data_IF_203445786862
#
_entry.id   IF_203445786862
#
_cell.length_a   1.000
_cell.length_b   1.000
_cell.length_c   1.000
_cell.angle_alpha   90.00
_cell.angle_beta   90.00
_cell.angle_gamma   90.00
#
_symmetry.space_group_name_H-M   'P 1'
#
loop_
_entity.id
_entity.type
_entity.pdbx_description
1 polymer ?
#
# COMPACT_ATOMS: atom_id res chain seq x y z
N UNK A 1 -6.97 7.92 -5.35
CA UNK A 1 -7.22 6.80 -4.40
C UNK A 1 -7.94 5.50 -4.59
N UNK A 2 -7.26 4.39 -4.84
CA UNK A 2 -8.28 3.11 -5.45
C UNK A 2 -7.77 1.69 -4.51
N UNK A 3 -9.07 1.38 -4.28
CA UNK A 3 -8.97 0.31 -3.70
C UNK A 3 -9.05 -0.92 -4.41
N UNK A 4 -7.91 -2.09 -4.09
CA UNK A 4 -8.09 -3.63 -4.74
C UNK A 4 -7.71 -4.26 -4.33
N UNK A 5 -9.87 -4.60 -4.03
CA UNK A 5 -10.45 -6.14 -4.02
C UNK A 5 -11.58 -6.82 -4.20
N UNK A 6 -12.51 -7.25 -3.90
CA UNK A 6 -13.20 -8.32 -4.33
C UNK A 6 -14.81 -7.26 -5.16
N UNK A 7 -14.58 -6.04 -4.81
CA UNK A 7 -15.45 -5.08 -5.36
C UNK A 7 -14.63 -4.17 -6.54
N UNK A 8 -13.30 -4.37 -6.51
CA UNK A 8 -12.84 -4.00 -7.68
C UNK A 8 -13.73 -3.94 -9.05
N UNK A 9 -13.98 -2.78 -9.64
CA UNK A 9 -14.67 -2.83 -10.98
C UNK A 9 -13.58 -3.39 -11.89
N UNK A 10 -14.05 -4.35 -12.91
CA UNK A 10 -12.92 -5.05 -13.90
C UNK A 10 -12.49 -4.02 -14.98
N UNK A 11 -12.74 -3.13 -15.69
CA UNK A 11 -12.68 -1.87 -16.09
C UNK A 11 -11.23 -0.88 -15.41
N UNK A 12 -11.51 -0.94 -14.23
CA UNK A 12 -10.40 0.00 -13.33
C UNK A 12 -9.07 -0.54 -13.33
N UNK A 13 -9.39 -2.39 -13.19
CA UNK A 13 -7.99 -2.99 -13.47
C UNK A 13 -7.18 -3.06 -14.67
N UNK A 14 -7.63 -3.40 -15.25
CA UNK A 14 -7.39 -3.25 -16.98
C UNK A 14 -6.75 -1.95 -17.25
N UNK A 15 -7.11 -0.26 -16.57
CA UNK A 15 -6.84 1.03 -16.57
C UNK A 15 -5.11 0.93 -16.07
N UNK A 16 -5.05 0.01 -14.57
CA UNK A 16 -4.70 0.17 -14.00
C UNK A 16 -3.25 -0.81 -14.30
N UNK A 17 -3.32 -1.54 -15.16
CA UNK A 17 -2.36 -2.86 -15.64
C UNK A 17 -1.62 -2.01 -16.92
N UNK A 18 -2.58 -1.08 -17.60
CA UNK A 18 -1.67 0.11 -18.89
C UNK A 18 -1.48 0.98 -18.33
N UNK A 19 -1.39 1.58 -16.61
CA UNK A 19 -0.72 2.33 -16.20
C UNK A 19 0.60 1.94 -15.33
N UNK A 20 0.43 0.57 -15.12
CA UNK A 20 1.48 0.00 -14.66
C UNK A 20 2.65 -0.37 -15.40
N UNK A 21 2.16 -0.59 -16.38
CA UNK A 21 3.17 -1.05 -17.62
C UNK A 21 3.90 0.20 -18.27
N UNK A 22 3.51 1.60 -18.16
CA UNK A 22 4.26 2.53 -18.49
C UNK A 22 5.09 3.84 -16.97
N UNK A 23 4.50 2.68 -15.72
CA UNK A 23 5.28 3.50 -14.52
C UNK A 23 6.22 2.36 -14.27
N UNK A 24 7.53 3.47 -14.33
CA UNK A 24 8.62 2.72 -13.95
C UNK A 24 9.06 2.55 -12.40
N UNK A 25 8.75 3.28 -11.59
CA UNK A 25 8.90 3.51 -10.38
C UNK A 25 7.66 4.04 -9.06
N UNK A 26 7.79 3.17 -8.16
CA UNK A 26 6.80 3.15 -7.39
C UNK A 26 7.18 3.17 -5.79
N UNK A 27 6.54 4.00 -4.80
CA UNK A 27 6.52 3.73 -3.47
C UNK A 27 5.64 2.89 -2.89
N UNK A 28 6.26 2.18 -2.26
CA UNK A 28 5.53 0.81 -1.48
C UNK A 28 5.40 1.35 0.22
N UNK A 29 4.42 0.41 0.95
CA UNK A 29 4.39 0.42 2.29
C UNK A 29 3.59 -1.00 2.63
N UNK A 30 3.66 -1.02 3.76
CA UNK A 30 2.74 -2.49 3.54
C UNK A 30 2.65 -2.65 5.53
N UNK A 31 0.86 -3.14 5.29
CA UNK A 31 0.46 -3.42 6.45
C UNK A 31 0.45 -4.87 7.02
N UNK A 32 0.59 -5.36 8.22
CA UNK A 32 -0.05 -6.20 8.98
C UNK A 32 -1.17 -5.72 9.74
N UNK A 33 -2.49 -6.79 10.06
CA UNK A 33 -3.15 -6.77 10.77
C UNK A 33 -2.90 -7.19 12.31
N UNK A 34 -3.11 -5.73 13.28
CA UNK A 34 -3.01 -5.22 14.46
C UNK A 34 -3.18 -6.70 15.40
N UNK A 35 -4.23 -7.81 14.68
CA UNK A 35 -5.10 -8.56 15.76
C UNK A 35 -4.46 -9.90 15.47
N UNK A 36 -4.95 -10.28 13.99
CA UNK A 36 -4.33 -11.23 13.47
C UNK A 36 -2.47 -11.62 13.10
N UNK A 37 -2.15 -10.45 12.78
CA UNK A 37 -0.97 -10.24 12.55
C UNK A 37 -0.59 -10.78 10.79
N UNK A 38 -1.62 -10.85 10.04
CA UNK A 38 -2.19 -11.33 9.06
C UNK A 38 -1.79 -10.21 7.83
N UNK A 39 -1.01 -10.53 6.94
CA UNK A 39 -0.66 -9.64 5.78
C UNK A 39 -1.90 -8.69 5.13
N UNK A 40 -2.03 -7.65 5.60
CA UNK A 40 -3.46 -6.97 4.99
C UNK A 40 -3.56 -6.07 4.31
N UNK A 41 -2.68 -5.49 3.90
CA UNK A 41 -2.52 -4.05 2.91
C UNK A 41 -1.05 -4.02 2.56
N UNK A 42 -1.23 -3.59 1.38
CA UNK A 42 0.13 -3.42 0.70
C UNK A 42 -0.90 -1.86 -0.04
N UNK A 43 0.46 -1.10 0.02
CA UNK A 43 -0.06 0.20 -0.26
C UNK A 43 0.92 0.64 -1.65
N UNK A 44 0.79 1.26 -2.61
CA UNK A 44 1.32 1.96 -3.87
C UNK A 44 0.75 3.02 -4.21
N UNK A 45 1.89 3.90 -4.25
CA UNK A 45 1.89 5.20 -5.27
C UNK A 45 2.70 5.37 -6.66
N UNK A 46 1.99 5.61 -7.46
CA UNK A 46 2.55 5.40 -8.57
C UNK A 46 3.57 6.71 -9.14
N UNK A 47 4.50 6.64 -9.91
CA UNK A 47 5.45 7.41 -10.40
C UNK A 47 5.67 7.92 -11.70
N UNK A 48 4.12 8.16 -12.13
CA UNK A 48 4.26 8.27 -13.69
C UNK A 48 4.77 10.02 -13.81
N UNK A 49 6.03 9.83 -14.68
CA UNK A 49 6.14 10.93 -14.95
C UNK A 49 5.61 11.79 -16.64
N UNK A 50 4.69 10.94 -16.68
CA UNK A 50 4.19 11.26 -18.16
C UNK A 50 2.28 11.66 -18.34
N UNK A 51 2.23 11.81 -17.11
CA UNK A 51 0.72 12.39 -16.42
C UNK A 51 1.08 13.83 -16.59
N UNK A 52 0.55 14.59 -17.77
CA UNK A 52 0.36 15.61 -17.90
C UNK A 52 -0.98 16.66 -17.36
N UNK A 53 -1.43 15.98 -16.18
CA UNK A 53 -2.58 16.52 -15.29
C UNK A 53 -2.01 16.60 -14.04
N UNK A 54 -0.49 15.90 -13.82
CA UNK A 54 -0.45 16.23 -12.18
C UNK A 54 -0.62 15.32 -11.38
N UNK A 55 -1.63 14.04 -11.37
CA UNK A 55 -2.15 13.30 -10.84
C UNK A 55 -1.33 12.33 -10.31
N UNK A 56 -1.88 12.02 -9.11
CA UNK A 56 -1.09 11.09 -7.96
C UNK A 56 -2.01 9.87 -7.92
N UNK A 57 -1.56 8.20 -8.85
CA UNK A 57 -2.28 7.78 -8.29
C UNK A 57 -1.72 7.19 -7.13
N UNK A 58 -2.70 5.99 -6.12
CA UNK A 58 -2.39 5.62 -4.97
C UNK A 58 -3.41 4.60 -5.25
N UNK A 59 -2.62 3.18 -5.07
CA UNK A 59 -3.63 1.85 -4.57
C UNK A 59 -3.59 1.53 -3.35
N UNK A 60 -4.63 1.14 -2.86
CA UNK A 60 -4.18 -0.28 -1.69
C UNK A 60 -4.71 -1.49 -2.04
N UNK A 61 -3.98 -2.39 -2.11
CA UNK A 61 -4.64 -3.74 -1.75
C UNK A 61 -4.84 -3.75 -0.66
N UNK A 62 -6.09 -4.91 -0.89
CA UNK A 62 -6.98 -5.12 0.58
C UNK A 62 -6.81 -6.59 0.27
N UNK A 63 -5.69 -7.16 1.19
CA UNK A 63 -5.67 -8.43 0.88
C UNK A 63 -6.35 -9.61 1.46
N UNK A 64 -7.02 -9.36 2.50
CA UNK A 64 -7.82 -10.04 3.09
C UNK A 64 -9.22 -9.80 2.43
N UNK A 65 -9.41 -9.26 1.30
CA UNK A 65 -10.56 -8.58 1.05
C UNK A 65 -10.82 -9.43 -0.51
N UNK A 66 -9.17 -9.68 -1.20
CA UNK A 66 -9.42 -10.27 -2.11
C UNK A 66 -10.63 -11.21 -3.02
N UNK A 67 -11.31 -11.40 -4.27
CA UNK A 67 -12.16 -12.16 -4.89
C UNK A 67 -11.26 -13.23 -4.95
N UNK A 68 -12.04 -14.32 -4.90
CA UNK A 68 -11.69 -15.84 -4.84
C UNK A 68 -10.83 -16.21 -6.01
N UNK A 69 -9.73 -17.08 -5.50
CA UNK A 69 -8.75 -17.42 -6.63
C UNK A 69 -9.18 -17.58 -8.26
N UNK A 70 -10.10 -18.67 -8.38
CA UNK A 70 -10.54 -19.07 -9.83
C UNK A 70 -11.73 -17.97 -10.32
N UNK A 71 -11.79 -16.62 -9.67
CA UNK A 71 -12.51 -15.55 -10.50
C UNK A 71 -11.53 -14.97 -11.81
N UNK A 72 -12.59 -14.68 -12.28
CA UNK A 72 -11.78 -13.79 -14.04
C UNK A 72 -11.52 -12.63 -12.80
N UNK A 73 -11.97 -11.57 -12.21
CA UNK A 73 -11.87 -10.81 -11.21
C UNK A 73 -10.25 -11.22 -10.76
N UNK A 74 -9.94 -11.98 -9.84
CA UNK A 74 -8.65 -12.65 -9.78
C UNK A 74 -7.37 -12.76 -10.62
N UNK A 75 -7.99 -13.03 -11.49
CA UNK A 75 -6.86 -13.15 -12.64
C UNK A 75 -6.08 -11.56 -13.46
N UNK A 76 -6.99 -11.07 -13.06
CA UNK A 76 -6.50 -9.89 -13.79
C UNK A 76 -5.98 -8.77 -12.73
N UNK A 77 -6.46 -8.98 -11.14
CA UNK A 77 -5.56 -8.87 -10.31
C UNK A 77 -3.86 -9.48 -10.10
N UNK A 78 -4.28 -10.30 -10.57
CA UNK A 78 -2.82 -11.10 -10.39
C UNK A 78 -1.77 -10.50 -11.46
N UNK A 79 -2.61 -10.43 -12.77
CA UNK A 79 -1.96 -10.02 -14.09
C UNK A 79 -1.62 -8.31 -13.52
N UNK A 80 -2.19 -7.65 -12.71
CA UNK A 80 -1.85 -6.53 -12.46
C UNK A 80 -0.51 -6.77 -11.42
N UNK A 81 -0.60 -7.50 -10.53
CA UNK A 81 0.75 -7.64 -9.80
C UNK A 81 1.79 -8.27 -10.02
N UNK A 82 1.56 -9.26 -11.19
CA UNK A 82 2.74 -9.28 -11.80
C UNK A 82 3.48 -7.95 -12.88
N UNK A 83 2.27 -7.29 -13.20
CA UNK A 83 2.92 -5.86 -13.96
C UNK A 83 3.62 -4.85 -13.31
N UNK A 84 2.78 -4.88 -11.82
CA UNK A 84 3.45 -3.90 -11.10
C UNK A 84 5.00 -4.23 -10.10
N UNK A 85 4.81 -5.48 -9.59
CA UNK A 85 5.96 -5.96 -9.28
C UNK A 85 6.89 -6.99 -10.33
N UNK A 86 7.21 -6.52 -11.52
CA UNK A 86 8.36 -6.81 -12.37
C UNK A 86 9.86 -6.41 -12.15
N UNK A 87 10.64 -7.13 -12.47
CA UNK A 87 12.09 -6.97 -11.68
C UNK A 87 12.51 -5.38 -12.35
N UNK A 88 12.15 -4.93 -13.35
CA UNK A 88 12.39 -3.94 -14.81
C UNK A 88 11.50 -2.62 -13.77
N UNK A 89 11.19 -2.90 -12.43
CA UNK A 89 10.78 -1.45 -12.05
C UNK A 89 11.12 -1.52 -10.78
N UNK A 90 11.56 -0.26 -10.32
CA UNK A 90 11.99 0.19 -9.13
C UNK A 90 10.88 0.49 -7.59
N UNK A 91 11.00 0.01 -6.65
CA UNK A 91 10.68 0.14 -5.37
C UNK A 91 11.26 1.44 -4.20
N UNK A 92 10.69 2.30 -4.12
CA UNK A 92 11.40 2.95 -2.67
C UNK A 92 10.66 2.20 -2.06
N UNK A 93 11.13 2.14 -0.55
CA UNK A 93 10.67 1.36 0.64
C UNK A 93 11.54 2.57 1.77
N UNK A 94 10.36 2.37 3.07
CA UNK A 94 11.44 2.55 4.13
C UNK A 94 11.79 1.95 4.94
N UNK A 95 12.78 1.22 4.67
CA UNK A 95 13.90 -0.15 5.18
C UNK A 95 13.99 -1.06 4.21
N UNK A 96 13.82 -2.68 4.22
CA UNK A 96 13.97 -3.38 3.62
C UNK A 96 12.62 -4.23 3.02
N UNK A 97 12.59 -3.94 2.00
CA UNK A 97 11.58 -4.20 0.88
C UNK A 97 11.50 -5.17 0.84
N UNK A 98 12.36 -6.24 0.74
CA UNK A 98 12.16 -8.14 0.77
C UNK A 98 11.37 -8.45 2.05
N UNK A 99 11.66 -8.36 3.74
CA UNK A 99 11.49 -8.41 4.46
C UNK A 99 9.78 -7.93 4.62
N UNK A 100 10.00 -6.55 4.01
CA UNK A 100 8.09 -6.66 4.33
C UNK A 100 7.43 -7.32 3.16
N UNK A 101 7.61 -7.37 2.10
CA UNK A 101 7.03 -8.24 1.11
C UNK A 101 7.08 -9.64 1.03
N UNK A 102 7.32 -10.26 1.81
CA UNK A 102 8.01 -11.52 2.53
C UNK A 102 6.55 -12.17 3.18
N UNK A 103 6.18 -10.88 4.16
CA UNK A 103 5.57 -11.79 4.75
C UNK A 103 3.87 -11.96 3.86
N UNK A 104 3.50 -11.14 2.18
CA UNK A 104 3.06 -11.51 1.89
C UNK A 104 2.82 -13.04 1.21
N UNK A 105 4.00 -13.68 1.06
CA UNK A 105 3.93 -15.12 0.26
C UNK A 105 2.86 -15.96 0.77
N UNK A 106 2.02 -16.17 1.86
CA UNK A 106 0.87 -16.80 1.96
C UNK A 106 -0.36 -16.42 0.84
N UNK A 107 0.29 -15.84 -0.21
CA UNK A 107 -0.81 -15.76 -0.99
C UNK A 107 -0.16 -15.60 -2.42
N UNK A 108 -0.55 -16.55 -3.22
CA UNK A 108 -0.25 -17.16 -4.65
C UNK A 108 0.15 -15.88 -5.36
N UNK A 109 0.02 -14.75 -5.05
CA UNK A 109 0.09 -13.84 -6.13
C UNK A 109 1.83 -13.22 -6.12
N UNK A 110 2.37 -13.78 -4.89
CA UNK A 110 3.83 -13.28 -4.37
C UNK A 110 4.42 -14.68 -4.34
N UNK A 111 5.37 -14.87 -5.26
CA UNK A 111 6.17 -15.80 -5.01
C UNK A 111 7.45 -15.49 -4.38
N UNK A 112 8.24 -16.15 -3.62
CA UNK A 112 9.45 -15.72 -3.31
C UNK A 112 10.41 -15.05 -4.52
N UNK A 113 10.77 -16.55 -5.57
CA UNK A 113 11.83 -15.63 -6.43
C UNK A 113 11.39 -14.59 -6.96
N UNK A 114 10.26 -14.23 -7.19
CA UNK A 114 10.01 -13.06 -7.88
C UNK A 114 10.39 -11.64 -6.85
N UNK A 115 9.98 -12.07 -5.82
CA UNK A 115 10.41 -11.20 -4.31
C UNK A 115 11.41 -10.81 -4.37
N UNK A 116 12.65 -11.85 -4.16
CA UNK A 116 13.89 -11.44 -4.49
C UNK A 116 14.52 -10.80 -5.33
N UNK A 117 13.84 -10.73 -7.06
CA UNK A 117 14.19 -10.66 -7.98
C UNK A 117 14.02 -8.74 -8.38
N UNK A 118 12.71 -8.14 -7.68
CA UNK A 118 12.55 -7.08 -7.37
C UNK A 118 13.94 -6.10 -6.96
N UNK A 119 13.75 -4.74 -7.67
CA UNK A 119 14.65 -3.41 -7.53
C UNK A 119 13.62 -2.96 -6.60
N UNK A 120 14.25 -3.00 -4.74
CA UNK A 120 13.75 -2.17 -3.94
C UNK A 120 14.88 -0.88 -3.54
N UNK A 121 14.63 0.33 -3.88
CA UNK A 121 15.63 1.58 -2.81
C UNK A 121 15.33 1.52 -1.82
N UNK A 122 16.07 1.37 -0.77
CA UNK A 122 16.14 1.33 0.72
C UNK A 122 16.18 3.11 1.28
N UNK A 123 15.24 3.67 1.26
CA UNK A 123 15.77 4.99 1.37
C UNK A 123 15.78 5.66 2.67
N UNK A 124 15.83 4.22 3.58
CA UNK A 124 16.03 4.79 4.86
C UNK A 124 17.79 4.66 4.92
N UNK A 125 18.57 3.70 4.19
CA UNK A 125 19.89 3.84 4.09
C UNK A 125 20.18 4.90 3.72
N UNK A 126 19.91 5.08 2.68
CA UNK A 126 20.31 6.14 1.82
C UNK A 126 19.91 7.53 2.46
N UNK A 127 19.12 7.77 3.42
CA UNK A 127 18.84 9.33 4.75
C UNK A 127 19.66 9.12 5.43
N UNK A 128 20.43 7.99 5.71
CA UNK A 128 21.53 7.58 6.95
C UNK A 128 22.48 8.45 5.99
N UNK A 129 23.28 7.89 4.66
CA UNK A 129 24.53 8.57 4.06
C UNK A 129 24.51 10.03 3.83
N UNK A 130 22.95 10.51 3.53
CA UNK A 130 22.75 11.63 2.94
C UNK A 130 22.96 12.96 4.28
N UNK A 131 22.41 12.45 6.08
CA UNK A 131 22.84 13.01 6.97
C UNK A 131 24.29 13.04 7.41
N UNK A 132 25.02 12.29 6.67
CA UNK A 132 26.51 11.42 7.68
C UNK A 132 26.31 11.13 8.81
N UNK A 133 24.79 10.02 8.99
CA UNK A 133 24.69 9.77 10.50
C UNK A 133 25.41 8.32 10.01
N UNK A 134 26.62 8.10 10.00
CA UNK A 134 26.88 6.60 9.96
C UNK A 134 26.49 5.19 11.35
N UNK A 135 26.52 6.18 12.27
CA UNK A 135 26.50 5.80 13.73
C UNK A 135 25.24 5.75 14.51
N UNK A 136 24.87 4.04 14.45
CA UNK A 136 23.84 3.32 14.81
C UNK A 136 22.23 3.33 15.54
N UNK A 137 21.62 4.77 14.86
CA UNK A 137 20.33 4.13 14.80
C UNK A 137 19.54 4.29 13.66
N UNK A 138 18.34 3.02 14.56
CA UNK A 138 17.64 2.93 13.06
C UNK A 138 16.55 4.15 12.88
N UNK A 139 16.87 5.34 12.11
CA UNK A 139 16.07 6.15 11.79
C UNK A 139 14.45 6.13 11.95
N UNK A 140 13.25 6.19 12.42
CA UNK A 140 12.18 6.23 12.16
C UNK A 140 11.68 7.56 11.28
N UNK A 141 10.88 6.76 10.42
CA UNK A 141 10.41 7.62 9.17
C UNK A 141 9.83 8.95 9.53
N UNK A 142 8.86 9.15 10.57
CA UNK A 142 8.55 9.93 11.45
C UNK A 142 10.04 10.94 11.82
N UNK A 143 10.69 10.18 12.13
CA UNK A 143 11.81 11.51 12.74
C UNK A 143 12.34 11.93 11.46
N UNK A 144 12.67 11.06 10.64
CA UNK A 144 13.33 11.51 9.30
C UNK A 144 12.68 12.65 8.62
N UNK A 145 11.23 12.13 8.57
CA UNK A 145 10.20 13.59 7.95
C UNK A 145 10.19 14.86 8.90
N UNK A 146 10.07 14.55 10.43
CA UNK A 146 10.48 15.22 11.29
C UNK A 146 11.47 16.68 11.22
N UNK A 147 12.77 15.72 10.98
CA UNK A 147 14.15 16.18 10.74
C UNK A 147 14.05 17.19 9.31
N UNK A 148 13.79 16.78 8.40
CA UNK A 148 14.11 17.08 7.49
C UNK A 148 13.21 18.21 7.00
N UNK A 149 12.19 18.03 7.27
CA UNK A 149 10.45 18.83 6.85
C UNK A 149 9.86 19.66 7.81
N UNK A 150 10.14 19.48 9.41
CA UNK A 150 9.61 20.25 10.30
C UNK A 150 8.21 19.46 10.59
N UNK A 151 7.80 18.61 9.95
CA UNK A 151 6.58 17.69 10.02
C UNK A 151 6.55 16.94 10.66
N UNK A 152 5.33 16.86 11.43
CA UNK A 152 4.73 15.92 11.88
C UNK A 152 4.19 14.51 11.16
N UNK A 153 4.04 13.30 11.17
CA UNK A 153 3.48 11.84 10.84
C UNK A 153 3.71 11.21 11.96
N UNK A 154 1.45 11.63 11.82
CA UNK A 154 1.03 10.77 12.89
C UNK A 154 1.13 9.29 12.47
N UNK A 155 2.10 8.55 13.65
CA UNK A 155 2.51 6.39 13.31
C UNK A 155 0.91 6.33 14.53
N UNK A 156 0.01 6.82 15.10
CA UNK A 156 -0.70 5.98 16.31
C UNK A 156 -1.60 5.25 15.59
N UNK A 157 -1.55 4.78 14.12
CA UNK A 157 -2.40 3.85 13.36
C UNK A 157 -1.37 2.70 12.92
N UNK A 158 0.07 2.90 13.37
CA UNK A 158 0.40 1.31 12.94
C UNK A 158 -0.01 0.26 13.42
N UNK A 159 -0.51 -0.26 14.42
CA UNK A 159 -1.26 -1.28 15.31
C UNK A 159 -2.87 -1.42 14.94
N UNK A 160 -3.07 -0.64 13.56
CA UNK A 160 -4.65 -0.91 13.92
C UNK A 160 -4.78 -2.52 13.31
N UNK A 161 -6.48 -3.10 13.49
CA UNK A 161 -7.09 -3.77 12.55
C UNK A 161 -6.83 -3.31 11.13
N UNK A 162 -6.18 -3.54 10.51
CA UNK A 162 -6.58 -3.53 8.74
C UNK A 162 -7.14 -4.32 8.65
N UNK A 163 -7.29 -5.59 8.77
CA UNK A 163 -8.55 -6.56 8.43
C UNK A 163 -9.79 -6.60 8.36
N UNK A 164 -10.39 -4.98 8.34
CA UNK A 164 -10.96 -4.48 8.63
C UNK A 164 -11.81 -4.16 7.05
N UNK A 165 -10.92 -4.18 6.40
CA UNK A 165 -10.76 -3.20 4.77
C UNK A 165 -10.96 -1.97 5.30
N UNK A 166 -10.38 -0.96 4.13
CA UNK A 166 -10.36 0.50 4.34
C UNK A 166 -11.78 0.99 2.72
N UNK A 167 -12.30 -0.13 2.35
CA UNK A 167 -13.03 0.65 1.19
C UNK A 167 -14.82 0.06 1.95
N UNK A 168 -15.26 1.50 2.26
CA UNK A 168 -16.52 1.45 2.67
C UNK A 168 -17.59 0.41 1.53
N UNK A 169 -17.52 0.46 0.64
CA UNK A 169 -18.29 -0.33 0.08
C UNK A 169 -18.48 -1.90 -0.02
N UNK A 170 -17.22 -2.20 1.17
CA UNK A 170 -17.14 -3.89 1.34
C UNK A 170 -17.81 -4.20 3.35
N UNK A 171 -18.46 -3.05 3.56
CA UNK A 171 -18.51 -2.93 4.28
C UNK A 171 -20.29 -3.34 4.32
N UNK A 172 -20.80 -2.68 3.16
CA UNK A 172 -22.26 -2.20 2.33
C UNK A 172 -22.49 -3.85 2.18
N UNK A 173 -21.63 -3.98 1.26
CA UNK A 173 -21.78 -5.69 0.78
C UNK A 173 -21.91 -6.87 1.50
N UNK A 174 -20.97 -6.80 2.83
CA UNK A 174 -21.30 -7.44 3.87
C UNK A 174 -22.53 -7.10 4.82
N UNK A 175 -23.39 -6.20 4.81
CA UNK A 175 -24.37 -6.18 5.55
C UNK A 175 -25.60 -6.40 4.21
N UNK A 176 -25.45 -6.96 3.67
CA UNK A 176 -26.69 -6.82 1.99
C UNK A 176 -26.73 -8.81 2.32
N UNK A 177 -25.26 -9.22 2.68
CA UNK A 177 -25.88 -10.50 2.58
C UNK A 177 -25.82 -10.87 4.10
N UNK A 178 -25.51 -10.49 4.83
CA UNK A 178 -26.31 -10.68 6.54
C UNK A 178 -27.63 -10.50 6.85
N UNK A 179 -28.23 -9.56 5.96
CA UNK A 179 -29.76 -9.10 5.98
C UNK A 179 -31.02 -10.19 6.01
N UNK A 180 -30.38 -11.82 5.97
CA UNK A 180 -31.49 -12.82 6.94
C UNK A 180 -31.42 -12.56 8.26
N UNK A 181 -30.62 -11.32 8.83
CA UNK A 181 -30.73 -11.14 10.11
C UNK A 181 -30.55 -9.93 10.56
N UNK A 182 -31.31 -9.43 11.78
CA UNK A 182 -32.03 -8.29 12.06
C UNK A 182 -30.42 -7.13 12.34
N UNK A 183 -30.03 -6.90 11.43
CA UNK A 183 -28.94 -6.54 12.02
C UNK A 183 -28.57 -4.54 11.37
N UNK A 184 -28.28 -3.49 12.37
CA UNK A 184 -29.17 -2.30 12.35
C UNK A 184 -28.57 -1.61 10.70
N UNK A 185 -29.17 -0.89 10.11
CA UNK A 185 -28.44 -0.55 8.85
C UNK A 185 -27.84 0.94 9.37
N UNK A 186 -26.42 0.83 8.67
CA UNK A 186 -25.48 2.34 8.81
C UNK A 186 -24.34 1.79 9.39
N UNK A 187 -23.22 1.79 8.46
CA UNK A 187 -22.17 2.03 9.57
C UNK A 187 -22.25 3.11 10.42
N UNK A 188 -21.64 3.15 11.61
CA UNK A 188 -21.83 4.12 12.48
C UNK A 188 -21.18 5.34 12.06
N UNK A 189 -21.43 6.46 11.99
CA UNK A 189 -20.31 8.09 11.47
C UNK A 189 -18.68 8.35 12.09
N UNK A 190 -18.91 7.13 13.31
CA UNK A 190 -17.50 6.83 14.38
C UNK A 190 -16.43 5.41 13.54
N UNK A 191 -17.00 4.66 12.72
CA UNK A 191 -16.11 3.80 12.02
C UNK A 191 -15.73 4.00 10.56
N UNK A 192 -16.54 5.14 9.83
CA UNK A 192 -16.20 5.91 8.87
C UNK A 192 -15.34 6.87 8.74
N UNK A 193 -15.42 7.60 10.06
CA UNK A 193 -14.12 8.43 10.78
C UNK A 193 -12.86 8.12 10.78
N UNK A 194 -13.36 6.31 11.99
CA UNK A 194 -12.00 5.55 11.58
C UNK A 194 -11.07 5.43 10.38
N UNK A 195 -11.98 4.58 9.52
CA UNK A 195 -11.72 4.54 8.25
C UNK A 195 -10.67 5.64 7.45
N UNK A 196 -11.47 5.98 7.46
CA UNK A 196 -10.29 8.02 6.71
C UNK A 196 -9.90 8.26 7.79
N UNK A 197 -9.39 8.08 8.86
CA UNK A 197 -7.86 8.02 9.51
C UNK A 197 -6.92 7.18 8.95
N UNK A 198 -7.38 5.47 8.83
CA UNK A 198 -6.54 4.94 8.45
C UNK A 198 -6.15 4.76 6.78
N UNK A 199 -6.90 5.18 6.14
CA UNK A 199 -6.26 5.93 4.89
C UNK A 199 -5.54 7.41 4.82
N UNK A 200 -5.86 7.98 5.45
CA UNK A 200 -4.80 9.00 5.85
C UNK A 200 -3.70 8.47 6.20
N UNK A 201 -3.23 7.54 7.23
CA UNK A 201 -2.28 7.17 7.33
C UNK A 201 -1.46 6.76 6.62
N UNK A 202 -2.48 5.76 5.67
CA UNK A 202 -1.73 5.17 4.67
C UNK A 202 -1.17 5.85 3.34
N UNK A 203 -2.23 7.00 3.23
CA UNK A 203 -1.44 7.73 2.16
C UNK A 203 -0.26 8.32 2.33
N UNK A 204 -0.41 8.98 3.90
CA UNK A 204 0.83 10.01 4.36
C UNK A 204 1.88 9.27 4.42
N UNK A 205 2.36 8.02 4.64
CA UNK A 205 3.26 7.08 4.66
C UNK A 205 3.84 7.23 3.19
N UNK A 206 3.28 6.93 2.62
CA UNK A 206 3.65 6.42 1.27
C UNK A 206 4.39 7.80 0.62
N UNK A 207 3.69 8.89 0.92
CA UNK A 207 3.60 10.11 0.70
C UNK A 207 5.58 10.96 1.30
N UNK A 208 5.55 10.58 2.79
CA UNK A 208 6.60 10.75 3.28
C UNK A 208 7.77 10.15 3.00
N UNK A 209 7.98 8.97 2.72
CA UNK A 209 8.98 8.34 1.79
C UNK A 209 9.08 8.78 0.52
N UNK A 210 8.20 8.54 -0.21
CA UNK A 210 8.41 9.25 -1.42
C UNK A 210 9.47 11.01 -2.03
N UNK A 211 8.51 11.65 -0.88
CA UNK A 211 9.05 13.29 -0.32
C UNK A 211 10.72 13.27 0.15
N UNK A 212 10.78 12.21 0.76
CA UNK A 212 12.43 11.86 1.36
C UNK A 212 13.14 11.86 0.16
N UNK A 213 12.84 10.90 -0.41
CA UNK A 213 13.66 9.98 -1.63
C UNK A 213 13.53 11.07 -2.42
N UNK A 214 12.98 12.32 -2.73
CA UNK A 214 13.01 13.58 -3.99
C UNK A 214 13.88 14.17 -3.17
N UNK A 215 14.02 14.81 -1.67
CA UNK A 215 14.54 15.28 -1.38
C UNK A 215 16.23 14.86 -1.02
N UNK A 216 16.85 13.52 -0.84
CA UNK A 216 18.28 13.39 -0.79
C UNK A 216 18.44 12.83 -1.98
N UNK A 217 17.85 12.97 -3.72
CA UNK A 217 17.90 12.68 -4.99
C UNK A 217 18.03 11.22 -5.35
N UNK A 218 17.07 10.88 -4.98
CA UNK A 218 16.29 9.23 -5.45
C UNK A 218 15.37 9.74 -6.69
#
# INVERSE_FOLDING_TARGET
LIFINSLTGFFGILRLIELAQQTTSFTMDTELDGSSHRPALIQLQFHSTARKDGKITIIIFEMLHLPPVNSVLYQQIERLVQTIFHSSKTFLVWGKGVDELSKFQVYPLFQSTAIYALHFANVQEEFKLWCNDQQRQVWSLQLAVARTFGQFLDKSWTRSNWGVGLDVRLYQNLQLNELNYNVKSSLTEAEDQIRLKLIKYAVDDCFATTKLAVAIGL
#
